data_IF_045292396810
#
_entry.id   IF_045292396810
#
_cell.length_a   1.000
_cell.length_b   1.000
_cell.length_c   1.000
_cell.angle_alpha   90.00
_cell.angle_beta   90.00
_cell.angle_gamma   90.00
#
_symmetry.space_group_name_H-M   'P 1'
#
loop_
_entity.id
_entity.type
_entity.pdbx_description
1 polymer ?
#
# COMPACT_ATOMS: atom_id res chain seq x y z
N UNK A 1 13.84 -24.60 19.64
CA UNK A 1 13.85 -24.51 18.39
C UNK A 1 12.59 -23.82 17.96
N UNK A 2 11.16 -24.82 18.80
CA UNK A 2 9.90 -24.13 18.29
C UNK A 2 9.31 -22.88 18.60
N UNK A 3 10.30 -22.17 19.27
CA UNK A 3 9.44 -21.05 19.62
C UNK A 3 10.15 -19.11 18.73
N UNK A 4 11.46 -19.67 18.40
CA UNK A 4 12.25 -19.22 17.07
C UNK A 4 11.43 -19.09 16.15
N UNK A 5 11.14 -20.43 15.58
CA UNK A 5 10.28 -20.75 14.44
C UNK A 5 8.61 -19.78 14.68
N UNK A 6 8.14 -20.11 15.78
CA UNK A 6 6.90 -19.13 15.82
C UNK A 6 6.85 -17.43 15.67
N UNK A 7 8.38 -16.86 16.23
CA UNK A 7 8.20 -15.40 16.25
C UNK A 7 8.53 -15.16 14.68
N UNK A 8 9.26 -15.59 14.11
CA UNK A 8 9.58 -15.57 12.70
C UNK A 8 8.32 -15.73 12.31
N UNK A 9 7.99 -16.83 11.91
CA UNK A 9 6.12 -16.97 10.98
C UNK A 9 5.61 -16.05 11.91
N UNK A 10 5.28 -14.95 12.85
CA UNK A 10 4.72 -13.91 13.41
C UNK A 10 5.10 -12.64 12.83
N UNK A 11 6.37 -12.41 12.34
CA UNK A 11 6.88 -11.53 12.25
C UNK A 11 6.88 -11.38 10.42
N UNK A 12 6.96 -12.83 10.26
CA UNK A 12 7.06 -12.81 8.49
C UNK A 12 5.23 -12.28 8.06
N UNK A 13 4.50 -12.87 9.07
CA UNK A 13 3.02 -12.78 8.56
C UNK A 13 2.43 -10.79 8.90
N UNK A 14 3.12 -10.54 9.79
CA UNK A 14 3.45 -8.71 9.80
C UNK A 14 4.02 -8.43 8.78
N UNK A 15 5.35 -8.14 8.54
CA UNK A 15 5.69 -8.30 7.06
C UNK A 15 4.67 -7.92 6.00
N UNK A 16 4.26 -9.34 5.42
CA UNK A 16 3.66 -9.71 4.37
C UNK A 16 2.13 -8.91 4.57
N UNK A 17 1.07 -8.34 5.85
CA UNK A 17 -0.14 -8.29 5.82
C UNK A 17 0.45 -6.53 5.88
N UNK A 18 1.46 -5.88 6.05
CA UNK A 18 2.09 -4.32 5.77
C UNK A 18 2.08 -4.65 4.10
N UNK A 19 2.93 -4.89 3.66
CA UNK A 19 3.43 -4.60 2.55
C UNK A 19 2.07 -5.24 1.73
N UNK A 20 1.61 -6.01 1.53
CA UNK A 20 -0.13 -6.28 0.98
C UNK A 20 -0.91 -4.89 1.51
N UNK A 21 -0.92 -4.22 2.59
CA UNK A 21 -1.85 -2.98 3.04
C UNK A 21 -1.67 -1.88 2.23
N UNK A 22 0.00 -1.30 1.86
CA UNK A 22 0.66 -0.53 1.49
C UNK A 22 0.77 -0.77 0.02
N UNK A 23 1.14 -2.26 -0.79
CA UNK A 23 0.56 -2.56 -2.17
C UNK A 23 -0.77 -2.23 -2.95
N UNK A 24 -1.75 -2.62 -1.87
CA UNK A 24 -3.26 -2.76 -1.96
C UNK A 24 -3.50 -1.14 -2.75
N UNK A 25 -2.70 0.04 -1.29
CA UNK A 25 -2.80 1.65 -1.24
C UNK A 25 -2.52 1.69 -3.07
N UNK A 26 -1.47 1.61 -3.20
CA UNK A 26 -0.76 1.70 -4.77
C UNK A 26 -1.46 1.55 -5.68
N UNK A 27 -1.96 -0.19 -5.21
CA UNK A 27 -2.48 -0.66 -6.72
C UNK A 27 -4.24 0.56 -6.90
N UNK A 28 -4.67 0.71 -5.83
CA UNK A 28 -6.19 1.09 -5.85
C UNK A 28 -6.01 2.70 -6.42
N UNK A 29 -4.75 3.63 -6.21
CA UNK A 29 -4.74 4.84 -6.86
C UNK A 29 -3.96 4.51 -7.94
N UNK A 30 -3.32 3.59 -8.93
CA UNK A 30 -3.27 3.65 -9.94
C UNK A 30 -4.19 2.98 -11.01
N UNK A 31 -5.07 2.17 -10.61
CA UNK A 31 -6.52 1.71 -10.58
C UNK A 31 -7.11 2.93 -11.15
N UNK A 32 -7.78 4.10 -9.90
CA UNK A 32 -7.93 5.34 -10.11
C UNK A 32 -7.53 5.59 -11.37
N UNK A 33 -5.99 6.17 -11.82
CA UNK A 33 -5.60 7.01 -12.49
C UNK A 33 -6.22 6.12 -13.79
N UNK A 34 -5.93 4.73 -14.52
CA UNK A 34 -6.22 4.31 -15.62
C UNK A 34 -7.65 4.11 -15.74
N UNK A 35 -8.68 4.38 -14.85
CA UNK A 35 -10.14 4.54 -14.42
C UNK A 35 -10.14 6.31 -15.48
N UNK A 36 -9.30 7.01 -14.74
CA UNK A 36 -9.21 8.48 -15.03
C UNK A 36 -9.19 8.82 -16.66
N UNK A 37 -7.88 8.33 -17.00
CA UNK A 37 -7.18 7.94 -18.12
C UNK A 37 -8.14 7.63 -19.43
N UNK A 38 -9.06 6.52 -18.90
CA UNK A 38 -9.97 6.17 -20.39
C UNK A 38 -10.88 7.20 -20.32
N UNK A 39 -11.33 7.87 -19.59
CA UNK A 39 -12.77 8.25 -19.76
C UNK A 39 -12.64 10.12 -19.91
N UNK A 40 -11.30 10.58 -19.11
CA UNK A 40 -11.34 12.21 -19.35
C UNK A 40 -9.85 12.18 -20.55
N UNK A 41 -8.61 12.11 -20.07
CA UNK A 41 -7.54 12.36 -20.60
C UNK A 41 -6.15 11.91 -19.78
N UNK A 42 -5.03 11.67 -20.71
CA UNK A 42 -3.66 11.40 -20.65
C UNK A 42 -3.20 12.10 -20.15
N UNK A 43 -2.44 12.19 -18.78
CA UNK A 43 -1.67 13.24 -18.03
C UNK A 43 -0.77 12.56 -17.09
N UNK A 44 0.52 12.36 -17.47
CA UNK A 44 1.68 12.03 -16.70
C UNK A 44 2.11 12.67 -15.02
N UNK A 45 1.50 13.65 -15.19
CA UNK A 45 1.70 14.34 -14.11
C UNK A 45 0.56 14.05 -13.08
N UNK A 46 -0.95 13.94 -13.61
CA UNK A 46 -1.96 13.77 -12.87
C UNK A 46 -1.47 11.70 -12.36
N UNK A 47 -1.04 10.81 -13.04
CA UNK A 47 -0.38 9.46 -12.37
C UNK A 47 0.72 10.12 -11.66
N UNK A 48 1.64 10.41 -11.82
CA UNK A 48 2.98 10.61 -10.53
C UNK A 48 2.28 11.27 -9.58
N UNK A 49 1.18 12.78 -9.44
CA UNK A 49 0.36 12.78 -8.03
C UNK A 49 -0.31 11.71 -7.17
N UNK A 50 -1.02 10.93 -8.03
CA UNK A 50 -2.00 9.83 -7.11
C UNK A 50 -0.84 8.66 -7.01
N UNK A 51 -0.02 8.27 -7.42
CA UNK A 51 1.11 7.73 -7.04
C UNK A 51 1.80 8.01 -5.99
N UNK A 52 2.48 9.22 -5.61
CA UNK A 52 2.70 9.53 -4.42
C UNK A 52 1.75 9.52 -3.45
N UNK A 53 0.16 10.24 -4.03
CA UNK A 53 -0.62 10.09 -2.99
C UNK A 53 -1.03 8.74 -2.73
N UNK A 54 -1.05 7.50 -3.11
CA UNK A 54 -1.36 5.68 -2.87
C UNK A 54 0.49 5.62 -2.16
N UNK A 55 1.15 6.04 -2.19
CA UNK A 55 2.30 5.85 -1.55
C UNK A 55 2.36 5.86 -0.29
N UNK A 56 2.25 7.66 -0.02
CA UNK A 56 1.93 8.04 1.36
C UNK A 56 0.32 7.59 2.01
N UNK A 57 -0.49 7.30 1.17
CA UNK A 57 -1.65 7.07 1.53
C UNK A 57 -1.49 5.33 2.61
N UNK A 58 -0.65 4.35 1.57
CA UNK A 58 -0.45 2.99 1.92
C UNK A 58 0.28 3.15 3.35
N UNK A 59 1.74 3.77 3.09
CA UNK A 59 2.40 4.03 4.53
C UNK A 59 1.42 4.59 5.86
N UNK A 60 0.71 5.41 5.20
CA UNK A 60 -0.05 5.98 6.38
C UNK A 60 -1.20 4.96 7.31
N UNK A 61 -1.55 4.86 6.42
CA UNK A 61 -2.46 3.26 6.97
C UNK A 61 -1.45 1.90 7.76
N UNK A 62 -0.25 1.49 6.88
CA UNK A 62 0.50 0.75 7.64
C UNK A 62 0.97 1.85 9.40
N UNK A 63 1.24 3.03 9.21
CA UNK A 63 1.76 3.52 10.25
C UNK A 63 0.18 3.88 11.34
N UNK A 64 -0.97 3.69 10.65
CA UNK A 64 -2.08 4.09 11.60
C UNK A 64 -1.96 2.40 12.72
N UNK A 65 -1.85 1.65 11.85
CA UNK A 65 -2.37 0.08 11.99
C UNK A 65 -1.27 -0.49 13.40
N UNK A 66 -0.09 -0.11 12.63
CA UNK A 66 1.21 0.09 14.25
C UNK A 66 1.01 0.41 15.07
N UNK A 67 0.47 1.54 15.36
CA UNK A 67 0.25 2.70 16.27
C UNK A 67 -1.44 2.06 17.26
N UNK A 68 -1.68 1.64 16.28
CA UNK A 68 -3.33 0.97 17.07
C UNK A 68 -4.15 2.51 17.12
N UNK A 69 -3.61 3.24 16.43
CA UNK A 69 -4.56 4.86 16.09
C UNK A 69 -5.65 4.56 14.89
#
# INVERSE_FOLDING_TARGET
MKWITKELIKNFSLLGYLGFLIAGNILLYVFIYKMIEKYFFKSTILFILLLLIGIVSGFYSAYKLIMKK
#
